data_IF_804818020605
#
_entry.id   IF_804818020605
#
_cell.length_a   1.000
_cell.length_b   1.000
_cell.length_c   1.000
_cell.angle_alpha   90.00
_cell.angle_beta   90.00
_cell.angle_gamma   90.00
#
_symmetry.space_group_name_H-M   'P 1'
#
loop_
_entity.id
_entity.type
_entity.pdbx_description
1 polymer ?
#
# COMPACT_ATOMS: atom_id res chain seq x y z
N UNK A 1 9.40 9.17 1.82
CA UNK A 1 8.93 9.39 3.31
C UNK A 1 8.18 8.60 3.78
N UNK A 2 8.24 8.08 5.03
CA UNK A 2 7.29 7.77 6.34
C UNK A 2 7.44 8.51 7.65
N UNK A 3 5.81 8.38 7.62
CA UNK A 3 5.58 8.99 9.17
C UNK A 3 5.58 8.52 9.95
N UNK A 4 6.16 8.70 10.80
CA UNK A 4 6.65 8.31 11.82
C UNK A 4 5.34 7.67 12.39
N UNK A 5 4.75 6.67 12.96
CA UNK A 5 3.74 5.99 13.62
C UNK A 5 2.23 6.71 13.57
N UNK A 6 2.29 6.82 12.23
CA UNK A 6 1.53 7.86 11.62
C UNK A 6 -0.30 8.16 12.32
N UNK A 7 -0.60 6.59 12.78
CA UNK A 7 -1.65 7.05 13.86
C UNK A 7 -1.64 7.24 14.85
N UNK A 8 -0.74 7.48 15.67
CA UNK A 8 -0.62 8.01 16.67
C UNK A 8 -0.05 9.08 16.98
N UNK A 9 0.11 9.91 15.92
CA UNK A 9 0.22 11.13 15.86
C UNK A 9 -1.42 11.61 15.78
N UNK A 10 -2.55 11.26 15.36
CA UNK A 10 -3.52 11.82 15.29
C UNK A 10 -4.32 11.43 16.39
N UNK A 11 -4.96 12.75 17.21
CA UNK A 11 -6.14 13.29 18.33
C UNK A 11 -7.11 12.17 17.79
N UNK A 12 -7.45 11.55 19.19
CA UNK A 12 -8.59 10.78 19.33
C UNK A 12 -9.64 12.30 19.43
N UNK A 13 -10.86 12.14 19.01
CA UNK A 13 -11.89 12.81 19.62
C UNK A 13 -12.23 12.62 20.64
N UNK A 14 -12.87 13.65 22.24
CA UNK A 14 -13.13 13.50 23.35
C UNK A 14 -13.54 11.89 23.55
N UNK A 15 -15.10 12.45 22.43
CA UNK A 15 -16.26 11.70 22.64
C UNK A 15 -16.35 9.53 21.85
N UNK A 16 -15.25 9.86 21.64
CA UNK A 16 -14.40 8.73 20.99
C UNK A 16 -13.66 7.97 21.88
N UNK A 17 -12.72 8.98 22.59
CA UNK A 17 -12.14 8.34 23.29
C UNK A 17 -12.21 6.65 24.27
N UNK A 18 -13.93 6.67 24.93
CA UNK A 18 -14.53 5.81 25.70
C UNK A 18 -14.64 4.28 24.09
N UNK A 19 -14.47 4.61 23.30
CA UNK A 19 -14.59 3.46 22.35
C UNK A 19 -13.10 2.68 21.93
N UNK A 20 -12.15 3.52 22.50
CA UNK A 20 -10.42 3.46 22.48
C UNK A 20 -10.29 2.77 23.68
N UNK A 21 -10.71 2.50 24.95
CA UNK A 21 -10.55 1.87 25.78
C UNK A 21 -9.54 0.35 25.55
N UNK A 22 -8.82 0.36 26.65
CA UNK A 22 -8.09 -0.91 27.30
C UNK A 22 -8.39 -1.43 28.09
N UNK A 23 -8.65 -3.07 28.61
CA UNK A 23 -8.97 -3.41 29.72
C UNK A 23 -7.46 -4.11 30.31
N UNK A 24 -6.92 -3.55 31.56
CA UNK A 24 -5.31 -4.52 31.73
C UNK A 24 -5.36 -4.93 32.95
N UNK A 25 -4.43 -5.53 33.80
CA UNK A 25 -4.38 -5.83 35.28
C UNK A 25 -4.43 -4.57 36.16
N UNK A 26 -4.00 -3.63 35.28
CA UNK A 26 -4.01 -2.24 36.58
C UNK A 26 -5.06 -1.40 36.05
N UNK A 27 -5.83 -2.04 35.66
CA UNK A 27 -7.64 -1.26 35.59
C UNK A 27 -8.03 -0.68 33.87
N UNK A 28 -8.62 0.31 33.88
CA UNK A 28 -8.98 0.59 32.23
C UNK A 28 -8.28 2.17 32.06
N UNK A 29 -7.63 2.05 31.07
CA UNK A 29 -6.81 3.15 30.16
C UNK A 29 -8.12 3.63 28.86
N UNK A 30 -7.51 4.82 28.65
CA UNK A 30 -8.43 5.61 27.25
C UNK A 30 -7.16 5.84 26.86
N UNK A 31 -6.69 5.45 25.03
CA UNK A 31 -6.45 6.12 23.82
C UNK A 31 -6.48 7.60 23.76
N UNK A 32 -5.63 8.60 23.99
CA UNK A 32 -5.89 10.02 23.66
C UNK A 32 -5.57 10.49 22.10
N UNK A 33 -5.09 9.44 21.69
CA UNK A 33 -4.57 9.04 19.92
C UNK A 33 -4.96 8.48 19.15
N UNK A 34 -5.15 8.05 17.86
CA UNK A 34 -5.87 6.96 17.38
C UNK A 34 -4.63 5.22 17.52
N UNK A 35 -5.08 4.46 18.33
CA UNK A 35 -4.20 3.14 18.39
C UNK A 35 -4.05 2.41 17.27
N UNK A 36 -3.26 1.47 17.44
CA UNK A 36 -3.06 0.62 15.84
C UNK A 36 -4.56 -0.42 15.82
N UNK A 37 -4.78 -1.37 15.18
CA UNK A 37 -5.55 -2.24 14.87
C UNK A 37 -7.02 -2.12 14.94
N UNK A 38 -7.23 -0.15 14.86
CA UNK A 38 -8.06 0.06 14.43
C UNK A 38 -8.76 -0.15 12.75
N UNK A 39 -9.77 -0.80 12.97
CA UNK A 39 -10.14 -1.34 11.01
C UNK A 39 -10.48 0.09 10.63
N UNK A 40 -10.61 1.44 10.66
CA UNK A 40 -10.82 2.31 9.93
C UNK A 40 -9.93 3.73 9.82
N UNK A 41 -8.70 3.46 10.78
CA UNK A 41 -7.33 4.37 11.35
C UNK A 41 -6.38 4.58 9.29
N UNK A 42 -6.13 3.08 8.86
CA UNK A 42 -5.58 4.01 7.38
C UNK A 42 -6.22 4.66 6.68
N UNK A 43 -7.86 4.11 6.79
CA UNK A 43 -8.48 5.08 5.40
C UNK A 43 -8.92 6.45 6.49
N UNK A 44 -8.85 6.98 7.23
CA UNK A 44 -8.97 8.18 8.10
C UNK A 44 -7.54 9.11 7.36
N UNK A 45 -6.68 8.13 8.20
CA UNK A 45 -4.98 8.79 7.57
C UNK A 45 -4.51 8.94 6.16
N UNK A 46 -5.35 8.23 5.08
CA UNK A 46 -4.94 8.23 4.10
C UNK A 46 -5.84 9.70 3.53
N UNK A 47 -7.23 9.76 3.73
CA UNK A 47 -8.32 10.94 3.46
C UNK A 47 -7.39 12.51 4.06
N UNK A 48 -7.17 12.36 5.49
CA UNK A 48 -6.20 13.23 6.30
C UNK A 48 -5.08 14.00 5.50
N UNK A 49 -4.23 12.78 4.74
CA UNK A 49 -3.19 13.07 3.90
C UNK A 49 -3.47 13.92 2.64
N UNK A 50 -4.28 13.20 1.61
CA UNK A 50 -5.04 13.61 0.36
C UNK A 50 -5.21 14.66 0.73
N UNK A 51 -5.82 15.63 1.78
CA UNK A 51 -6.58 16.56 1.98
C UNK A 51 -5.54 17.96 2.23
N UNK A 52 -4.39 17.66 2.93
CA UNK A 52 -3.02 18.03 3.18
C UNK A 52 -2.34 18.57 1.77
N UNK A 53 -2.61 17.51 1.03
CA UNK A 53 -1.55 17.19 -0.28
C UNK A 53 -2.57 17.00 -1.33
N UNK A 54 -3.73 18.15 -1.36
CA UNK A 54 -4.59 18.09 -2.42
C UNK A 54 -3.46 18.22 -4.07
N UNK A 55 -3.32 19.47 -3.88
CA UNK A 55 -2.36 20.28 -4.82
C UNK A 55 -1.37 19.40 -5.13
N UNK A 56 -0.53 19.19 -4.56
CA UNK A 56 1.10 18.07 -5.17
C UNK A 56 0.36 16.88 -5.43
N UNK A 57 -0.54 16.33 -5.41
CA UNK A 57 -0.93 14.76 -6.02
C UNK A 57 -2.07 15.51 -7.39
N UNK A 58 -2.43 16.53 -7.09
CA UNK A 58 -3.20 16.95 -8.50
C UNK A 58 -1.80 17.56 -9.94
N UNK A 59 -0.98 18.34 -9.22
CA UNK A 59 0.05 18.38 -10.01
C UNK A 59 0.95 17.53 -10.25
N UNK A 60 0.82 15.98 -9.80
CA UNK A 60 1.59 15.06 -10.08
C UNK A 60 2.70 14.52 -10.31
N UNK A 61 3.36 14.87 -8.87
CA UNK A 61 4.74 15.25 -8.76
C UNK A 61 4.35 14.23 -7.22
N UNK A 62 3.43 13.92 -6.85
CA UNK A 62 3.48 13.43 -5.47
C UNK A 62 2.15 12.28 -5.37
N UNK A 63 2.36 11.25 -4.76
CA UNK A 63 1.71 10.06 -4.48
C UNK A 63 1.74 9.65 -2.78
N UNK A 64 1.08 9.70 -2.21
CA UNK A 64 0.41 9.12 -1.06
C UNK A 64 -0.55 7.96 -0.95
N UNK A 65 0.50 6.93 -0.07
CA UNK A 65 0.08 6.00 0.24
C UNK A 65 -0.28 5.20 2.10
N UNK A 66 -1.00 5.63 2.72
CA UNK A 66 -1.16 5.70 3.94
C UNK A 66 -0.08 6.22 4.65
N UNK A 67 1.36 5.58 5.15
CA UNK A 67 1.72 6.59 5.88
C UNK A 67 3.25 7.14 4.98
N UNK A 68 3.40 6.25 3.73
CA UNK A 68 4.18 6.36 2.70
C UNK A 68 3.82 7.81 2.08
N UNK A 69 4.45 8.76 1.47
CA UNK A 69 4.86 9.56 0.70
C UNK A 69 5.91 9.54 -0.41
N UNK A 70 5.75 9.48 -1.69
CA UNK A 70 6.41 9.21 -2.53
C UNK A 70 6.69 10.73 -3.41
N UNK A 71 8.03 10.96 -3.40
CA UNK A 71 8.09 12.39 -4.54
C UNK A 71 8.69 12.37 -5.37
N UNK A 72 8.14 12.60 -6.59
CA UNK A 72 9.03 12.61 -8.11
C UNK A 72 9.34 13.74 -8.61
N UNK A 73 11.10 13.96 -8.85
CA UNK A 73 11.15 14.94 -9.38
C UNK A 73 12.20 14.87 -10.67
N UNK A 74 12.15 15.78 -12.05
CA UNK A 74 13.45 15.20 -12.83
C UNK A 74 14.87 15.88 -12.28
N UNK A 75 14.83 16.65 -11.84
CA UNK A 75 15.98 17.42 -11.45
C UNK A 75 16.60 16.99 -9.73
N UNK A 76 17.30 17.67 -9.09
CA UNK A 76 17.83 17.43 -7.51
C UNK A 76 17.07 18.83 -6.99
N UNK A 77 17.23 19.83 -7.76
CA UNK A 77 16.76 20.60 -6.88
C UNK A 77 15.33 21.56 -7.13
N UNK A 78 14.61 20.60 -8.35
CA UNK A 78 12.98 20.74 -7.65
C UNK A 78 13.38 19.70 -6.26
N UNK A 79 13.53 18.69 -6.37
CA UNK A 79 13.02 17.63 -5.56
C UNK A 79 13.78 18.18 -4.10
N UNK A 80 14.42 19.23 -4.12
CA UNK A 80 14.81 20.17 -2.55
C UNK A 80 13.59 20.82 -2.44
N UNK A 81 13.16 21.09 -3.03
CA UNK A 81 12.11 22.68 -3.54
C UNK A 81 10.81 21.68 -2.78
N UNK A 82 10.61 20.36 -3.63
CA UNK A 82 9.21 19.63 -3.09
C UNK A 82 9.27 19.25 -1.68
N UNK A 83 10.51 18.46 -1.65
CA UNK A 83 10.92 18.25 0.17
C UNK A 83 10.10 19.42 1.08
N UNK A 84 11.24 20.38 0.75
CA UNK A 84 10.51 21.90 1.51
C UNK A 84 9.02 21.62 1.52
N UNK A 85 8.21 22.33 0.14
CA UNK A 85 7.00 22.10 0.49
C UNK A 85 5.74 20.85 1.28
N UNK A 86 6.77 20.12 1.36
CA UNK A 86 6.33 18.55 2.00
C UNK A 86 6.22 19.45 3.62
N UNK A 87 7.64 19.23 3.94
CA UNK A 87 7.97 19.53 5.37
C UNK A 87 7.06 21.19 5.82
N UNK A 88 7.17 22.09 5.28
CA UNK A 88 6.55 22.99 5.64
C UNK A 88 4.97 22.77 5.81
N UNK A 89 4.09 21.70 5.12
CA UNK A 89 2.84 21.29 5.44
C UNK A 89 2.74 20.59 6.30
N UNK A 90 3.80 19.91 6.81
CA UNK A 90 3.63 19.22 7.91
C UNK A 90 4.18 20.07 9.31
N UNK A 91 4.89 20.57 9.34
CA UNK A 91 5.11 21.59 10.37
C UNK A 91 4.10 22.16 11.35
N UNK A 92 3.00 23.05 10.80
CA UNK A 92 1.75 23.47 11.17
C UNK A 92 0.81 22.39 12.38
N UNK A 93 0.57 21.02 11.38
CA UNK A 93 -0.06 19.84 11.77
C UNK A 93 0.90 19.36 13.10
N UNK A 94 1.96 19.46 13.52
CA UNK A 94 3.50 18.81 14.12
C UNK A 94 3.40 17.18 14.01
N UNK A 95 3.04 16.79 12.43
CA UNK A 95 3.47 15.51 11.73
C UNK A 95 4.85 15.53 11.86
N UNK A 96 4.93 14.34 12.18
CA UNK A 96 7.28 13.57 12.20
C UNK A 96 7.07 12.59 11.20
N UNK A 97 8.34 12.94 10.48
CA UNK A 97 8.38 11.82 9.73
C UNK A 97 10.17 11.13 10.14
N UNK A 98 9.79 9.99 10.02
CA UNK A 98 11.04 9.18 10.84
C UNK A 98 11.95 9.08 9.85
N UNK A 99 13.28 10.04 9.91
CA UNK A 99 14.92 10.06 9.20
C UNK A 99 15.16 9.06 8.77
N UNK A 100 15.06 7.94 9.95
CA UNK A 100 15.70 6.36 9.64
C UNK A 100 14.96 5.79 8.49
N UNK A 101 13.61 6.05 7.91
CA UNK A 101 13.32 4.94 7.49
C UNK A 101 13.00 5.99 5.79
N UNK A 102 13.47 7.39 5.93
CA UNK A 102 13.20 7.54 4.68
C UNK A 102 14.33 7.57 3.85
N UNK A 103 14.29 7.18 2.38
CA UNK A 103 14.95 7.63 1.65
C UNK A 103 14.85 8.93 0.79
N UNK A 104 16.24 9.45 0.55
CA UNK A 104 16.09 10.64 -0.38
C UNK A 104 16.89 10.81 -1.05
N UNK A 105 16.56 11.70 -2.53
CA UNK A 105 17.31 12.11 -3.90
C UNK A 105 17.77 10.43 -4.70
N UNK A 106 17.14 9.64 -4.35
CA UNK A 106 17.37 7.97 -5.40
C UNK A 106 16.88 8.11 -6.22
N UNK A 107 17.69 7.25 -7.00
CA UNK A 107 17.13 7.42 -9.07
C UNK A 107 16.10 5.84 -9.38
N UNK A 108 16.46 5.02 -7.89
CA UNK A 108 15.34 4.14 -8.09
C UNK A 108 14.82 3.72 -6.44
N UNK A 109 13.37 3.72 -6.27
CA UNK A 109 13.10 3.27 -4.75
C UNK A 109 12.18 1.92 -5.03
N UNK A 110 11.81 1.71 -3.63
CA UNK A 110 11.22 0.37 -4.01
C UNK A 110 9.81 0.78 -3.17
N UNK A 111 8.67 1.69 -3.54
CA UNK A 111 7.52 2.14 -2.66
C UNK A 111 6.76 0.98 -2.65
N UNK A 112 5.73 0.89 -1.43
CA UNK A 112 4.71 0.09 -1.44
C UNK A 112 5.42 -1.59 -2.13
N UNK A 113 6.34 -1.48 -1.82
CA UNK A 113 7.29 -3.24 -2.62
C UNK A 113 6.95 -3.18 -4.16
N UNK A 114 7.39 -2.06 -4.84
CA UNK A 114 7.16 -2.30 -6.41
C UNK A 114 8.31 -1.60 -6.53
N UNK A 115 9.18 -2.10 -7.68
CA UNK A 115 10.46 -1.11 -7.77
C UNK A 115 10.75 -0.13 -8.62
N UNK A 116 10.32 1.44 -8.47
CA UNK A 116 10.03 2.39 -9.36
C UNK A 116 10.91 3.28 -9.23
N UNK A 117 11.78 2.77 -11.03
CA UNK A 117 12.86 3.72 -11.56
C UNK A 117 12.45 4.43 -13.01
N UNK A 118 12.73 5.77 -12.79
CA UNK A 118 12.72 6.42 -14.03
C UNK A 118 11.09 6.74 -15.22
N UNK A 119 11.20 5.63 -15.59
CA UNK A 119 9.95 5.02 -16.27
C UNK A 119 9.07 3.85 -16.00
N UNK A 120 9.15 3.26 -15.24
CA UNK A 120 8.38 2.32 -14.94
C UNK A 120 8.33 1.87 -13.96
N UNK A 121 6.43 1.42 -13.39
CA UNK A 121 6.59 0.25 -12.40
C UNK A 121 7.41 -1.27 -12.90
N UNK A 122 8.59 -1.08 -11.73
CA UNK A 122 9.24 -2.22 -12.82
C UNK A 122 8.53 -3.51 -10.82
N UNK A 123 7.85 -4.97 -11.46
CA UNK A 123 7.57 -5.56 -10.98
C UNK A 123 8.21 -6.33 -9.58
N UNK A 124 8.36 -6.70 -8.56
CA UNK A 124 8.97 -6.92 -7.37
C UNK A 124 9.03 -8.33 -7.73
N UNK A 125 10.82 -8.60 -8.74
CA UNK A 125 11.39 -9.87 -9.11
C UNK A 125 11.28 -10.90 -7.83
N UNK A 126 11.86 -10.41 -6.73
CA UNK A 126 11.40 -12.06 -5.46
C UNK A 126 10.44 -12.08 -5.37
N UNK A 127 8.88 -11.61 -5.59
CA UNK A 127 7.74 -12.13 -6.02
C UNK A 127 7.20 -12.91 -6.95
N UNK A 128 7.94 -12.13 -7.73
CA UNK A 128 7.69 -13.35 -9.29
C UNK A 128 8.37 -14.45 -9.14
N UNK A 129 9.84 -14.53 -8.75
CA UNK A 129 10.37 -15.79 -8.03
C UNK A 129 9.78 -16.42 -7.26
N UNK A 130 9.22 -16.25 -5.99
CA UNK A 130 8.15 -17.25 -5.20
C UNK A 130 7.21 -17.89 -5.73
N UNK A 131 6.63 -17.04 -6.50
CA UNK A 131 5.70 -17.25 -7.24
C UNK A 131 5.97 -18.46 -8.32
N UNK A 132 6.91 -18.58 -9.16
CA UNK A 132 7.42 -19.55 -10.33
C UNK A 132 8.11 -20.93 -9.46
N UNK A 133 7.97 -20.65 -8.02
CA UNK A 133 8.75 -21.63 -6.92
C UNK A 133 7.62 -22.81 -6.17
N UNK A 134 6.15 -21.84 -6.71
CA UNK A 134 5.11 -22.62 -5.86
C UNK A 134 4.27 -23.86 -6.84
N UNK A 135 4.01 -24.72 -5.96
CA UNK A 135 3.46 -25.87 -6.84
C UNK A 135 2.14 -25.21 -7.39
N UNK A 136 1.89 -26.36 -8.56
CA UNK A 136 0.51 -26.05 -9.26
C UNK A 136 -0.50 -26.02 -8.28
N UNK A 137 -1.66 -24.96 -7.94
CA UNK A 137 -2.96 -24.73 -6.94
C UNK A 137 -3.51 -26.22 -6.87
N UNK A 138 -3.31 -26.72 -5.61
CA UNK A 138 -4.36 -27.94 -4.96
C UNK A 138 -5.76 -28.13 -4.51
N UNK A 139 -6.16 -26.65 -4.96
CA UNK A 139 -7.92 -26.44 -4.05
C UNK A 139 -8.19 -25.16 -4.74
N UNK A 140 -9.55 -24.77 -4.71
CA UNK A 140 -10.26 -23.74 -5.12
C UNK A 140 -9.46 -22.44 -4.01
N UNK A 141 -8.98 -22.48 -3.02
CA UNK A 141 -8.45 -21.38 -2.40
C UNK A 141 -7.21 -21.39 -2.44
N UNK A 142 -6.29 -21.90 -2.90
CA UNK A 142 -4.80 -21.78 -4.05
C UNK A 142 -5.42 -21.24 -4.94
N UNK A 143 -6.49 -21.40 -5.97
CA UNK A 143 -6.52 -20.85 -7.24
C UNK A 143 -6.67 -19.57 -6.89
N UNK A 144 -8.04 -19.55 -5.84
CA UNK A 144 -8.24 -17.89 -6.05
C UNK A 144 -7.10 -17.24 -5.48
N UNK A 145 -6.37 -17.27 -4.70
CA UNK A 145 -4.81 -16.67 -3.99
C UNK A 145 -3.95 -16.55 -5.11
N UNK A 146 -3.98 -17.35 -6.10
CA UNK A 146 -2.95 -17.26 -7.41
C UNK A 146 -3.87 -16.28 -8.19
N UNK A 147 -5.14 -16.33 -8.68
CA UNK A 147 -5.98 -15.67 -9.80
C UNK A 147 -5.68 -14.07 -8.74
N UNK A 148 -5.75 -13.65 -7.79
CA UNK A 148 -5.60 -12.61 -6.77
C UNK A 148 -4.03 -12.00 -6.78
N UNK A 149 -3.58 -13.03 -6.94
CA UNK A 149 -2.01 -12.23 -7.39
C UNK A 149 -1.70 -11.96 -8.57
N UNK A 150 -2.31 -12.74 -9.38
CA UNK A 150 -2.05 -12.25 -11.12
C UNK A 150 -2.90 -11.47 -11.51
N UNK A 151 -3.25 -11.34 -10.58
CA UNK A 151 -4.64 -9.35 -11.32
C UNK A 151 -4.04 -8.47 -10.55
N UNK A 152 -3.02 -8.53 -9.47
CA UNK A 152 -2.31 -7.62 -8.72
C UNK A 152 -1.59 -6.74 -9.80
N UNK A 153 -0.73 -7.98 -10.99
CA UNK A 153 -0.07 -7.62 -11.50
C UNK A 153 -0.73 -7.22 -13.66
N UNK A 154 -1.98 -7.02 -13.68
CA UNK A 154 -2.83 -7.15 -14.84
C UNK A 154 -1.96 -6.16 -15.66
N UNK A 155 -1.39 -4.64 -15.29
CA UNK A 155 -1.12 -3.86 -16.13
C UNK A 155 0.40 -4.57 -16.74
N UNK A 156 0.88 -5.81 -16.33
CA UNK A 156 2.29 -6.16 -16.93
C UNK A 156 1.74 -7.04 -17.51
N UNK A 157 0.37 -8.02 -17.82
CA UNK A 157 0.61 -8.89 -18.03
C UNK A 157 -0.70 -8.79 -19.29
N UNK A 158 -0.40 -8.86 -20.79
CA UNK A 158 -1.19 -8.67 -21.64
C UNK A 158 -2.01 -9.69 -21.93
N UNK A 159 -3.50 -9.00 -22.22
CA UNK A 159 -4.51 -9.97 -22.32
C UNK A 159 -4.63 -10.41 -20.69
N UNK A 160 -4.34 -10.72 -19.98
CA UNK A 160 -4.62 -11.43 -18.67
C UNK A 160 -6.17 -11.82 -18.26
N UNK A 161 -7.02 -11.01 -18.57
CA UNK A 161 -8.03 -11.68 -18.35
C UNK A 161 -8.77 -12.85 -19.34
N UNK A 162 -8.60 -13.20 -20.48
CA UNK A 162 -8.39 -13.86 -21.90
C UNK A 162 -7.76 -15.08 -20.60
N UNK A 163 -6.43 -15.06 -20.19
CA UNK A 163 -5.68 -16.13 -19.87
C UNK A 163 -6.01 -17.02 -18.38
N UNK A 164 -6.43 -16.10 -17.76
CA UNK A 164 -7.25 -16.48 -16.43
C UNK A 164 -8.82 -16.93 -16.04
N UNK A 165 -9.33 -16.33 -17.35
CA UNK A 165 -10.80 -17.00 -17.72
C UNK A 165 -11.10 -18.12 -17.61
N UNK A 166 -10.17 -19.20 -17.76
CA UNK A 166 -10.41 -20.53 -17.37
C UNK A 166 -10.30 -21.16 -15.99
N UNK A 167 -9.07 -20.55 -15.59
CA UNK A 167 -8.83 -20.65 -13.98
C UNK A 167 -9.86 -19.71 -13.13
N UNK A 168 -10.91 -18.68 -13.08
CA UNK A 168 -11.92 -18.62 -13.19
C UNK A 168 -13.14 -19.36 -12.99
N UNK A 169 -13.61 -19.69 -13.97
CA UNK A 169 -14.69 -21.02 -14.51
C UNK A 169 -14.15 -21.87 -13.75
N UNK A 170 -13.04 -22.75 -13.08
CA UNK A 170 -12.39 -23.95 -12.32
C UNK A 170 -13.13 -23.47 -10.83
N UNK A 171 -13.23 -22.11 -10.87
CA UNK A 171 -13.25 -21.60 -9.06
C UNK A 171 -14.91 -21.25 -8.68
N UNK A 172 -15.92 -21.65 -9.86
CA UNK A 172 -16.96 -21.56 -9.78
C UNK A 172 -17.78 -22.85 -8.96
N UNK A 173 -19.31 -22.22 -8.42
CA UNK A 173 -19.74 -23.33 -7.40
C UNK A 173 -19.76 -24.87 -7.79
N UNK A 174 -19.83 -24.49 -9.28
CA UNK A 174 -20.83 -25.66 -9.83
C UNK A 174 -20.12 -26.29 -10.93
N UNK A 175 -18.97 -26.51 -10.71
CA UNK A 175 -17.54 -27.00 -11.34
C UNK A 175 -16.84 -27.56 -10.29
N UNK A 176 -16.42 -29.09 -10.60
CA UNK A 176 -15.66 -29.81 -9.84
C UNK A 176 -14.01 -29.41 -10.58
N UNK A 177 -13.57 -28.94 -9.21
CA UNK A 177 -12.03 -28.56 -9.12
C UNK A 177 -10.99 -28.97 -9.76
N UNK A 178 -11.12 -29.79 -10.71
CA UNK A 178 -9.96 -30.53 -11.59
C UNK A 178 -8.91 -30.26 -12.57
N UNK A 179 -7.54 -29.75 -12.16
CA UNK A 179 -6.84 -29.49 -13.14
C UNK A 179 -6.08 -30.53 -13.62
N UNK A 180 -6.92 -30.13 -15.91
CA UNK A 180 -6.78 -30.60 -16.46
C UNK A 180 -5.40 -30.58 -17.40
N UNK A 181 -4.50 -31.52 -18.18
CA UNK A 181 -3.45 -30.71 -18.94
C UNK A 181 -4.11 -30.65 -20.11
N UNK A 182 -4.67 -29.15 -19.64
CA UNK A 182 -5.66 -28.78 -21.13
C UNK A 182 -4.96 -28.13 -22.35
N UNK A 183 -4.38 -28.72 -23.62
CA UNK A 183 -3.84 -28.01 -24.68
C UNK A 183 -3.26 -27.01 -25.41
N UNK A 184 -1.95 -26.95 -25.15
CA UNK A 184 -1.14 -25.98 -26.20
C UNK A 184 -2.24 -26.04 -27.00
N UNK A 185 -3.02 -24.51 -27.74
CA UNK A 185 -2.70 -24.19 -28.93
C UNK A 185 -1.95 -23.10 -29.14
#
# INVERSE_FOLDING_TARGET
>A
MDCMKGFHQNGAKLNSMKLLRIICNMGIYEYTRMPFGIKHAPAHFQRMIDIIFQEEILEGWMVVYIDEIIIYSETLEDHVQYIDRVLSKFTPINMKISLKKCNFGQQESVPLGQKVSGLSLAIDQKKVAALLLKPVPKSIKEMKYFLGFASYYRNHIRNLAHIISSMYKLCSKDVVFEITKGRRN
#
